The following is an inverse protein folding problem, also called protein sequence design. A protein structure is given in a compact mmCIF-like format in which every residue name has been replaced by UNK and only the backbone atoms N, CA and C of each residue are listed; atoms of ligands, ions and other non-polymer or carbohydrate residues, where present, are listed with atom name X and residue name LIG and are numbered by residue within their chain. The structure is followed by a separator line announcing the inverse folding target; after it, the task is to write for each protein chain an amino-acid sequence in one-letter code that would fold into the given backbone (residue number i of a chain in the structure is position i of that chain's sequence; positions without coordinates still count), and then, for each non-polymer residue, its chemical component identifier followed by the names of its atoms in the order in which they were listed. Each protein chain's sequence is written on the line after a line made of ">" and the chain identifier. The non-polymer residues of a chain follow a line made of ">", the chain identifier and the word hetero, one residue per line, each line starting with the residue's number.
data_IF_585455103824
#
_entry.id   IF_585455103824
#
_cell.length_a   1.000
_cell.length_b   1.000
_cell.length_c   1.000
_cell.angle_alpha   90.00
_cell.angle_beta   90.00
_cell.angle_gamma   90.00
#
_symmetry.space_group_name_H-M   'P 1'
#
loop_
_entity.id
_entity.type
_entity.pdbx_description
1 polymer ?
#
# COMPACT_ATOMS: atom_id res chain seq x y z
N UNK A 1 -15.63 -9.15 -9.04
CA UNK A 1 -14.85 -8.40 -8.34
C UNK A 1 -15.80 -7.71 -7.36
N UNK A 2 -15.75 -8.06 -5.82
CA UNK A 2 -16.25 -7.20 -4.84
C UNK A 2 -16.21 -5.71 -5.12
N UNK A 3 -17.15 -5.06 -4.34
CA UNK A 3 -16.74 -3.28 -4.12
C UNK A 3 -16.80 -2.97 -2.71
N UNK A 4 -16.43 -1.82 -2.37
CA UNK A 4 -15.74 -1.52 -0.58
C UNK A 4 -16.73 -1.73 0.41
N UNK A 5 -18.09 -1.78 -0.51
CA UNK A 5 -19.45 -1.89 0.10
C UNK A 5 -19.62 -3.47 0.53
N UNK A 6 -19.41 -4.12 -0.25
CA UNK A 6 -19.45 -5.86 0.06
C UNK A 6 -18.20 -5.75 1.62
N UNK A 7 -17.34 -4.83 1.16
CA UNK A 7 -16.43 -5.43 1.73
C UNK A 7 -17.08 -5.03 3.73
N UNK A 8 -17.42 -3.77 3.45
CA UNK A 8 -18.45 -3.75 4.47
C UNK A 8 -18.99 -4.29 5.32
N UNK A 9 -20.05 -4.72 4.51
CA UNK A 9 -21.17 -5.97 4.98
C UNK A 9 -20.78 -6.64 5.53
N UNK A 10 -19.44 -7.32 4.70
CA UNK A 10 -18.89 -8.39 5.16
C UNK A 10 -18.22 -8.05 6.78
N UNK A 11 -17.31 -7.37 6.76
CA UNK A 11 -17.07 -6.56 8.33
C UNK A 11 -17.55 -6.63 9.20
N UNK A 12 -18.94 -6.31 9.30
CA UNK A 12 -20.02 -5.99 10.14
C UNK A 12 -20.42 -7.15 10.85
N UNK A 13 -20.30 -8.07 9.69
CA UNK A 13 -21.15 -9.29 9.99
C UNK A 13 -20.05 -10.57 10.37
N UNK A 14 -18.79 -9.78 10.53
CA UNK A 14 -17.36 -11.16 11.55
C UNK A 14 -17.40 -10.27 12.58
N UNK A 15 -18.11 -8.99 13.01
CA UNK A 15 -17.60 -8.40 14.40
C UNK A 15 -17.90 -9.10 15.33
N UNK A 16 -17.20 -9.32 16.57
CA UNK A 16 -17.12 -10.24 17.85
C UNK A 16 -17.20 -11.62 17.64
N UNK A 17 -16.70 -11.89 16.32
CA UNK A 17 -16.53 -13.44 15.84
C UNK A 17 -14.84 -14.09 16.08
N UNK A 18 -14.67 -15.11 15.73
CA UNK A 18 -13.26 -15.80 15.91
C UNK A 18 -12.29 -15.23 14.94
N UNK A 19 -10.87 -14.70 15.65
CA UNK A 19 -10.11 -14.20 15.06
C UNK A 19 -10.33 -15.00 13.25
N UNK A 20 -10.13 -16.19 13.14
CA UNK A 20 -10.25 -16.80 12.22
C UNK A 20 -11.10 -16.67 10.81
N UNK A 21 -12.71 -15.70 11.26
CA UNK A 21 -13.37 -15.48 10.47
C UNK A 21 -12.99 -14.45 9.03
N UNK A 22 -11.49 -13.68 9.93
CA UNK A 22 -11.14 -12.46 8.77
C UNK A 22 -10.69 -13.64 7.56
N UNK A 23 -10.50 -14.61 7.44
CA UNK A 23 -9.94 -15.24 6.04
C UNK A 23 -10.90 -15.30 5.17
N UNK A 24 -12.69 -15.06 5.56
CA UNK A 24 -13.27 -15.15 4.45
C UNK A 24 -13.22 -13.64 3.99
N UNK A 25 -12.16 -12.37 4.29
CA UNK A 25 -12.27 -10.89 3.83
C UNK A 25 -11.31 -11.17 2.91
N UNK A 26 -10.31 -12.47 2.28
CA UNK A 26 -9.61 -12.91 1.45
C UNK A 26 -10.15 -12.53 -0.26
N UNK A 27 -9.56 -11.50 -0.95
CA UNK A 27 -9.80 -11.40 -2.12
C UNK A 27 -9.29 -9.91 -2.53
N UNK A 28 -10.00 -9.62 -3.74
CA UNK A 28 -10.25 -8.03 -4.69
C UNK A 28 -11.49 -6.97 -4.22
N UNK A 29 -10.70 -6.30 -4.07
CA UNK A 29 -11.85 -5.21 -3.41
C UNK A 29 -11.95 -3.88 -4.27
N UNK A 30 -13.01 -3.43 -5.36
CA UNK A 30 -12.63 -2.05 -6.12
C UNK A 30 -13.15 -1.22 -5.15
N UNK A 31 -12.35 0.41 -5.23
CA UNK A 31 -12.41 1.05 -4.41
C UNK A 31 -13.08 2.70 -6.02
N UNK A 32 -12.97 2.32 -7.12
CA UNK A 32 -13.32 2.75 -7.73
C UNK A 32 -12.04 3.15 -8.69
N UNK A 33 -11.54 4.09 -8.27
CA UNK A 33 -9.95 4.67 -8.91
C UNK A 33 -8.81 3.57 -8.66
N UNK A 34 -8.74 2.60 -7.76
CA UNK A 34 -7.73 1.61 -7.19
C UNK A 34 -8.45 0.25 -6.91
N UNK A 35 -7.84 -0.61 -6.60
CA UNK A 35 -8.30 -2.13 -6.07
C UNK A 35 -7.60 -2.29 -4.96
N UNK A 36 -7.90 -2.97 -4.16
CA UNK A 36 -7.26 -3.57 -2.80
C UNK A 36 -7.74 -4.95 -2.72
N UNK A 37 -6.29 -5.14 -2.80
CA UNK A 37 -6.23 -6.72 -2.69
C UNK A 37 -6.20 -7.17 -1.35
N UNK A 38 -6.74 -8.01 -0.87
CA UNK A 38 -5.90 -8.80 0.52
C UNK A 38 -5.69 -10.49 0.25
N UNK A 39 -4.48 -10.08 -0.02
CA UNK A 39 -3.54 -11.38 -0.34
C UNK A 39 -3.89 -13.07 0.21
N UNK A 40 -3.41 -12.24 1.24
CA UNK A 40 -2.96 -13.14 2.67
C UNK A 40 -3.66 -12.85 4.14
N UNK A 41 -4.31 -13.53 4.89
CA UNK A 41 -4.94 -13.23 5.72
C UNK A 41 -4.03 -14.12 6.87
N UNK A 42 -3.51 -13.32 8.18
CA UNK A 42 -2.66 -14.07 9.41
C UNK A 42 -3.31 -15.03 10.07
N UNK A 43 -3.36 -15.99 10.15
CA UNK A 43 -3.90 -17.20 11.05
C UNK A 43 -4.66 -16.57 12.24
N UNK A 44 -3.49 -15.67 13.59
CA UNK A 44 -3.78 -15.34 14.08
C UNK A 44 -3.24 -14.08 14.65
N UNK A 45 -3.68 -12.86 15.40
CA UNK A 45 -2.94 -11.90 15.60
C UNK A 45 -1.93 -11.12 16.01
N UNK A 46 -1.06 -12.49 16.69
CA UNK A 46 0.18 -12.80 17.22
C UNK A 46 1.01 -12.83 15.72
N UNK A 47 0.70 -13.28 14.80
CA UNK A 47 1.38 -13.87 13.66
C UNK A 47 1.64 -12.79 13.07
N UNK A 48 2.90 -12.92 11.73
CA UNK A 48 2.78 -12.09 10.87
C UNK A 48 1.65 -11.45 10.23
N UNK A 49 1.97 -10.34 9.70
CA UNK A 49 0.96 -9.59 8.84
C UNK A 49 -0.01 -10.17 8.26
N UNK A 50 -0.60 -9.48 7.50
CA UNK A 50 -1.60 -10.17 6.75
C UNK A 50 -1.11 -9.49 5.63
N UNK A 51 -1.38 -9.51 4.49
CA UNK A 51 -0.41 -9.04 3.28
C UNK A 51 -1.32 -9.13 2.51
N UNK A 52 -1.35 -7.26 1.89
CA UNK A 52 -2.26 -6.41 1.09
C UNK A 52 -1.61 -5.93 0.02
N UNK A 53 -1.84 -5.33 -0.96
CA UNK A 53 -1.78 -4.72 -2.38
C UNK A 53 -2.96 -3.96 -2.77
N UNK A 54 -2.48 -2.62 -3.33
CA UNK A 54 -3.02 -1.70 -3.92
C UNK A 54 -2.73 -2.06 -5.45
N UNK A 55 -3.81 -1.76 -6.22
CA UNK A 55 -3.47 -1.67 -7.84
C UNK A 55 -4.23 -0.82 -8.20
N UNK A 56 -3.61 -0.04 -9.06
CA UNK A 56 -4.09 0.88 -9.58
C UNK A 56 -3.40 0.96 -11.52
N UNK A 57 -4.71 1.18 -12.14
CA UNK A 57 -4.33 1.11 -13.82
C UNK A 57 -3.58 2.50 -14.41
N UNK A 58 -2.86 2.30 -15.13
CA UNK A 58 -1.82 3.46 -16.41
C UNK A 58 -2.92 4.77 -16.18
N UNK A 59 -4.12 4.68 -16.61
CA UNK A 59 -4.80 5.69 -16.92
C UNK A 59 -5.77 5.97 -16.03
N UNK A 60 -5.63 5.64 -14.86
CA UNK A 60 -5.86 6.26 -13.51
C UNK A 60 -4.20 6.69 -12.72
N UNK A 61 -3.50 6.08 -12.46
CA UNK A 61 -2.34 6.35 -11.57
C UNK A 61 -1.46 7.62 -11.95
N UNK A 62 -1.65 7.88 -13.10
CA UNK A 62 -0.98 9.26 -14.03
C UNK A 62 0.53 9.50 -13.98
N UNK A 63 1.27 8.74 -13.51
CA UNK A 63 2.44 8.88 -13.69
C UNK A 63 3.69 8.80 -15.10
N UNK A 64 4.38 9.87 -15.67
CA UNK A 64 4.42 9.77 -17.01
C UNK A 64 5.37 8.32 -17.21
N UNK A 65 5.22 8.27 -18.38
CA UNK A 65 5.54 7.10 -19.22
C UNK A 65 6.94 6.92 -19.60
N UNK A 66 7.63 7.83 -19.63
CA UNK A 66 9.19 8.31 -19.42
C UNK A 66 9.72 7.66 -18.10
N UNK A 67 9.20 7.52 -17.19
CA UNK A 67 9.55 7.55 -15.86
C UNK A 67 9.71 5.54 -15.57
N UNK A 68 8.95 5.27 -16.16
CA UNK A 68 8.72 3.51 -16.22
C UNK A 68 9.16 2.94 -17.80
N UNK A 69 9.20 3.16 -18.09
CA UNK A 69 9.30 2.75 -19.58
C UNK A 69 11.08 1.89 -19.99
N UNK A 70 12.05 2.61 -19.39
CA UNK A 70 13.75 2.40 -19.13
C UNK A 70 13.86 1.30 -17.84
N UNK A 71 14.57 0.80 -17.26
CA UNK A 71 14.51 0.09 -15.69
C UNK A 71 14.72 0.54 -14.91
N UNK A 72 16.12 1.57 -15.36
CA UNK A 72 16.79 2.30 -14.12
C UNK A 72 16.31 3.62 -13.64
N UNK A 73 15.50 3.95 -15.08
CA UNK A 73 14.31 5.18 -14.52
C UNK A 73 13.06 4.54 -13.61
N UNK A 74 12.71 3.56 -13.81
CA UNK A 74 11.83 2.64 -13.84
C UNK A 74 11.43 2.33 -11.67
N UNK A 75 12.78 1.95 -11.13
CA UNK A 75 13.67 1.81 -10.35
C UNK A 75 13.75 2.65 -9.26
N UNK A 76 14.09 3.86 -9.92
CA UNK A 76 14.33 5.29 -9.27
C UNK A 76 12.42 5.37 -8.99
N UNK A 77 11.55 5.51 -10.01
CA UNK A 77 10.27 6.18 -9.20
C UNK A 77 9.60 4.85 -8.62
N UNK A 78 9.59 3.65 -8.62
CA UNK A 78 9.41 2.57 -7.69
C UNK A 78 10.02 3.00 -6.07
N UNK A 79 10.97 3.25 -5.70
CA UNK A 79 11.59 3.71 -4.72
C UNK A 79 11.18 5.13 -4.11
N UNK A 80 10.87 5.74 -4.96
CA UNK A 80 10.59 7.10 -4.69
C UNK A 80 9.20 7.46 -3.89
N UNK A 81 8.13 5.84 -4.80
CA UNK A 81 7.01 6.13 -4.58
C UNK A 81 6.72 5.20 -2.76
N UNK A 82 7.63 4.42 -2.86
CA UNK A 82 7.82 3.31 -1.69
C UNK A 82 8.22 4.50 -0.60
N UNK A 83 8.94 5.27 -0.34
CA UNK A 83 9.52 6.41 0.23
C UNK A 83 8.80 7.50 1.12
N UNK A 84 7.89 8.15 -0.58
CA UNK A 84 6.47 8.37 -0.24
C UNK A 84 5.26 7.69 0.39
N UNK A 85 5.28 6.49 0.51
CA UNK A 85 4.09 5.57 1.17
C UNK A 85 5.14 5.78 2.83
N UNK A 86 6.22 5.36 2.92
CA UNK A 86 6.60 5.17 3.96
C UNK A 86 6.58 7.08 4.90
N UNK A 87 6.52 7.71 4.57
CA UNK A 87 6.80 8.74 4.71
C UNK A 87 5.50 8.98 5.42
N UNK A 88 4.47 9.38 4.70
CA UNK A 88 2.72 9.55 4.91
C UNK A 88 2.17 8.10 6.33
N UNK A 89 3.22 6.60 6.37
CA UNK A 89 3.34 5.54 7.15
C UNK A 89 3.23 6.31 8.37
N UNK A 90 4.71 7.02 8.59
CA UNK A 90 5.02 7.90 9.64
C UNK A 90 4.22 8.96 10.48
N UNK A 91 3.58 9.72 9.45
CA UNK A 91 2.53 10.42 10.03
C UNK A 91 1.14 10.21 10.81
N UNK A 92 0.75 8.84 10.19
CA UNK A 92 -0.68 8.10 10.44
C UNK A 92 -0.11 7.58 11.81
N UNK A 93 1.03 7.20 12.41
CA UNK A 93 1.77 6.25 13.50
C UNK A 93 1.32 6.69 14.16
N UNK A 94 -0.21 6.97 15.40
CA UNK A 94 -0.55 7.50 15.97
C UNK A 94 -0.69 6.73 17.24
N UNK A 95 -0.24 5.05 17.03
CA UNK A 95 -0.33 4.34 18.01
C UNK A 95 -1.14 2.81 17.90
N UNK A 96 -0.69 2.02 18.34
CA UNK A 96 -1.31 0.55 18.48
C UNK A 96 -2.73 0.83 19.05
N UNK A 97 -3.80 0.09 17.72
CA UNK A 97 -5.38 -0.37 17.91
C UNK A 97 -5.43 -1.74 18.62
N UNK A 98 -4.73 -2.21 19.73
CA UNK A 98 -5.16 -3.49 20.01
C UNK A 98 -4.21 -4.45 20.63
N UNK A 99 -4.33 -5.36 20.47
CA UNK A 99 -3.30 -6.57 20.82
C UNK A 99 -2.61 -6.99 19.52
N UNK A 100 -1.02 -7.22 19.85
CA UNK A 100 -0.17 -7.57 19.30
C UNK A 100 0.52 -6.34 18.42
N UNK A 101 0.03 -6.84 16.89
CA UNK A 101 0.34 -5.79 15.67
C UNK A 101 -0.97 -5.47 15.39
N UNK A 102 -2.11 -4.77 16.14
CA UNK A 102 -2.99 -4.09 15.78
C UNK A 102 -3.25 -3.34 15.10
N UNK A 103 -3.26 -3.02 14.02
CA UNK A 103 -3.76 -1.56 13.08
C UNK A 103 -1.94 -0.99 12.94
N UNK A 104 -1.41 -1.70 12.72
CA UNK A 104 -0.19 -1.14 12.53
C UNK A 104 -0.08 -1.73 10.58
N UNK A 105 0.28 -0.44 9.80
CA UNK A 105 0.61 -0.82 8.73
C UNK A 105 2.26 -0.85 8.62
N UNK A 106 2.95 -1.99 7.64
CA UNK A 106 4.32 -1.81 7.83
C UNK A 106 4.19 -2.13 5.93
N UNK A 107 5.39 -2.04 5.06
CA UNK A 107 6.41 -2.50 4.10
C UNK A 107 7.73 -2.44 4.41
N UNK A 108 8.56 -2.95 3.30
CA UNK A 108 9.77 -2.82 3.30
C UNK A 108 10.52 -1.46 4.15
N UNK A 109 11.04 -1.48 4.51
CA UNK A 109 12.12 -0.25 4.49
C UNK A 109 13.14 0.18 3.03
N UNK A 110 13.23 1.40 2.94
CA UNK A 110 13.55 2.58 2.01
C UNK A 110 14.70 2.97 2.71
N UNK A 111 16.18 2.10 2.38
CA UNK A 111 17.44 2.32 3.18
C UNK A 111 18.23 3.58 1.88
N UNK A 112 19.35 4.03 2.01
CA UNK A 112 19.94 4.60 1.69
C UNK A 112 20.12 4.19 -0.06
N UNK A 113 19.92 2.83 -0.46
CA UNK A 113 20.32 2.72 -1.81
C UNK A 113 19.19 2.23 -2.53
N UNK A 114 18.99 2.93 -3.82
CA UNK A 114 17.96 2.48 -4.55
C UNK A 114 17.94 0.97 -5.29
N UNK A 115 17.24 -0.21 -5.10
CA UNK A 115 17.36 -1.13 -5.08
C UNK A 115 15.95 -2.05 -5.56
N UNK A 116 16.21 -2.63 -6.51
CA UNK A 116 15.13 -3.58 -7.12
C UNK A 116 14.30 -4.25 -6.17
N UNK A 117 12.94 -3.81 -6.03
CA UNK A 117 11.76 -4.24 -5.37
C UNK A 117 10.68 -4.68 -5.24
N UNK A 118 9.74 -5.42 -4.47
CA UNK A 118 8.53 -6.19 -5.14
C UNK A 118 7.47 -4.99 -4.52
N UNK A 119 7.88 -4.15 -3.71
CA UNK A 119 7.06 -3.44 -2.94
C UNK A 119 6.17 -2.78 -3.58
N UNK A 120 6.75 -1.90 -4.49
CA UNK A 120 6.42 -1.35 -5.70
C UNK A 120 6.33 -1.50 -6.84
N UNK A 121 5.70 -1.92 -7.75
CA UNK A 121 5.85 -2.07 -9.30
C UNK A 121 5.42 -1.55 -10.00
N UNK A 122 5.98 -1.26 -10.97
CA UNK A 122 5.62 -0.44 -12.53
C UNK A 122 5.33 -1.56 -13.54
N UNK A 123 4.29 -1.82 -14.20
CA UNK A 123 4.04 -2.03 -15.41
C UNK A 123 3.45 -1.16 -16.55
N UNK A 124 3.77 -1.75 -17.84
CA UNK A 124 3.31 -1.33 -18.84
C UNK A 124 1.80 -0.50 -18.55
N UNK A 125 1.14 -1.44 -17.87
CA UNK A 125 -0.65 -1.24 -17.78
C UNK A 125 -1.08 -1.00 -16.20
N UNK A 126 0.06 -1.29 -15.41
CA UNK A 126 -0.76 -1.04 -14.23
C UNK A 126 0.79 -0.50 -13.25
N UNK A 127 0.00 -0.15 -11.97
CA UNK A 127 1.27 -0.19 -10.76
C UNK A 127 0.61 -0.89 -9.26
N UNK A 128 1.37 -1.45 -8.85
CA UNK A 128 1.46 -2.37 -7.49
C UNK A 128 2.06 -1.72 -6.48
N UNK A 129 1.29 -1.11 -5.15
CA UNK A 129 1.97 -1.32 -4.14
C UNK A 129 1.82 -2.53 -2.86
N UNK A 130 2.75 -3.07 -2.78
CA UNK A 130 2.45 -3.93 -1.38
C UNK A 130 2.73 -3.49 -0.06
N UNK A 131 2.13 -4.13 0.66
CA UNK A 131 1.76 -3.52 2.71
C UNK A 131 1.69 -4.89 3.35
N UNK A 132 1.97 -4.51 4.38
CA UNK A 132 1.16 -5.85 5.43
C UNK A 132 0.69 -4.99 6.19
N UNK A 133 -0.28 -5.62 6.87
CA UNK A 133 -1.32 -4.65 7.55
C UNK A 133 -1.39 -5.34 8.93
N UNK A 134 -1.65 -5.14 10.52
CA UNK A 134 -2.00 -6.08 11.39
C UNK A 134 -3.41 -6.01 11.74
N UNK A 135 -4.24 -6.80 11.59
CA UNK A 135 -5.98 -6.61 11.70
C UNK A 135 -5.95 -6.70 12.97
N UNK A 136 -6.93 -5.49 13.23
CA UNK A 136 -7.84 -5.70 15.25
C UNK A 136 -7.87 -6.58 15.58
N UNK A 137 -7.89 -7.23 16.52
CA UNK A 137 -8.33 -8.35 17.58
C UNK A 137 -8.00 -7.54 19.27
N UNK A 138 -9.21 -7.97 19.99
CA UNK A 138 -9.04 -7.65 21.07
C UNK A 138 -8.85 -9.34 22.30
N UNK A 139 -7.61 -9.72 22.14
CA UNK A 139 -7.26 -11.33 22.18
C UNK A 139 -7.87 -12.48 20.98
N UNK A 140 -8.23 -13.02 20.66
CA UNK A 140 -8.93 -13.10 19.49
C UNK A 140 -10.42 -13.68 19.10
N UNK A 141 -11.19 -12.20 19.56
CA UNK A 141 -11.71 -11.55 18.83
C UNK A 141 -11.87 -10.52 17.95
N UNK A 142 -12.43 -10.50 16.82
CA UNK A 142 -12.26 -9.98 16.17
C UNK A 142 -12.93 -7.78 16.55
N UNK A 143 -12.49 -7.24 15.98
CA UNK A 143 -12.77 -5.37 16.30
C UNK A 143 -13.09 -5.01 14.62
N UNK A 144 -14.04 -5.25 14.63
CA UNK A 144 -14.56 -4.42 12.84
C UNK A 144 -14.88 -3.05 13.24
N UNK A 145 -15.10 -2.45 13.90
CA UNK A 145 -14.83 -1.04 14.18
C UNK A 145 -13.55 -0.66 13.67
N UNK A 146 -12.55 -1.10 14.21
CA UNK A 146 -11.23 -0.67 14.21
C UNK A 146 -10.45 -1.08 12.48
N UNK A 147 -11.32 -2.04 12.23
CA UNK A 147 -11.08 -2.47 11.27
C UNK A 147 -11.57 -1.87 10.02
N UNK A 148 -12.71 -1.28 10.14
CA UNK A 148 -13.61 -0.51 9.37
C UNK A 148 -12.40 0.91 9.18
N UNK A 149 -11.84 1.55 10.24
CA UNK A 149 -11.39 2.68 10.23
C UNK A 149 -10.05 2.24 10.04
N UNK A 150 -9.37 1.14 9.51
CA UNK A 150 -8.12 1.20 8.89
C UNK A 150 -8.47 1.01 6.96
N UNK A 151 -9.66 0.65 7.10
CA UNK A 151 -10.01 0.09 5.49
C UNK A 151 -10.49 1.14 5.00
N UNK A 152 -11.54 1.85 5.61
CA UNK A 152 -12.30 2.98 5.14
C UNK A 152 -12.13 4.45 5.23
N UNK A 153 -10.90 4.80 6.03
CA UNK A 153 -10.56 6.13 6.60
C UNK A 153 -9.25 5.53 6.09
N UNK A 154 -8.19 5.17 6.90
CA UNK A 154 -6.68 5.20 6.53
C UNK A 154 -6.23 4.98 5.23
N UNK A 155 -6.32 3.52 4.69
CA UNK A 155 -6.41 3.30 3.59
C UNK A 155 -6.41 4.15 2.49
N UNK A 156 -7.60 4.93 2.13
CA UNK A 156 -7.85 5.27 1.44
C UNK A 156 -7.24 6.50 0.99
N UNK A 157 -6.81 7.40 2.10
CA UNK A 157 -6.10 8.54 2.37
C UNK A 157 -4.67 7.94 1.87
N UNK A 158 -4.24 6.59 2.34
CA UNK A 158 -2.43 6.52 2.18
C UNK A 158 -3.12 6.12 0.45
N UNK A 159 -3.67 5.78 -0.12
CA UNK A 159 -4.03 4.89 -1.40
C UNK A 159 -3.96 6.42 -2.23
N UNK A 160 -4.92 7.42 -1.75
CA UNK A 160 -5.30 8.74 -2.85
C UNK A 160 -3.67 9.83 -2.29
N UNK A 161 -3.09 10.03 -0.83
CA UNK A 161 -2.06 10.53 -1.08
C UNK A 161 -0.54 9.86 -1.85
N UNK A 162 -0.31 8.52 -2.50
CA UNK A 162 0.53 8.14 -2.56
C UNK A 162 0.90 7.21 -3.90
N UNK A 163 -0.70 6.81 -4.96
CA UNK A 163 -0.87 6.16 -6.09
C UNK A 163 -1.32 6.98 -7.16
N UNK A 164 -1.31 8.37 -6.78
CA UNK A 164 -1.64 9.13 -8.03
C UNK A 164 -1.06 10.38 -8.12
N UNK A 165 -0.17 10.31 -9.12
CA UNK A 165 0.55 11.53 -9.50
C UNK A 165 -0.21 13.11 -9.12
N UNK A 166 -1.12 12.80 -9.66
CA UNK A 166 -1.62 14.16 -9.79
C UNK A 166 -2.09 14.84 -8.54
N UNK A 167 -2.14 14.33 -7.04
CA UNK A 167 -2.10 14.59 -5.57
C UNK A 167 -0.40 14.64 -4.94
N UNK A 168 0.37 14.28 -5.88
CA UNK A 168 1.89 14.59 -5.82
C UNK A 168 1.99 16.24 -5.55
N UNK A 169 2.21 17.31 -4.79
CA UNK A 169 2.76 18.08 -4.12
C UNK A 169 4.24 18.77 -5.27
N UNK A 170 4.59 20.18 -5.69
CA UNK A 170 4.93 20.09 -6.76
C UNK A 170 6.72 20.27 -6.25
N UNK A 171 6.77 19.94 -4.39
CA UNK A 171 8.49 19.31 -4.04
C UNK A 171 8.16 18.09 -4.51
N UNK A 172 7.43 16.99 -4.25
CA UNK A 172 7.52 15.79 -4.76
C UNK A 172 8.13 15.95 -5.65
N UNK A 173 6.94 16.22 -6.72
CA UNK A 173 7.18 16.26 -8.14
C UNK A 173 8.57 16.76 -8.46
N UNK A 174 9.00 17.60 -8.36
CA UNK A 174 10.64 18.05 -7.99
C UNK A 174 11.42 17.10 -7.98
N UNK A 175 11.18 16.39 -6.66
CA UNK A 175 12.36 15.54 -5.90
C UNK A 175 12.49 13.99 -7.06
N UNK A 176 11.34 13.82 -7.45
CA UNK A 176 10.61 12.69 -8.56
C UNK A 176 11.23 13.27 -9.68
N UNK A 177 11.33 13.83 -10.34
CA UNK A 177 12.54 14.26 -11.46
C UNK A 177 13.94 14.63 -11.13
N UNK A 178 13.88 14.47 -10.45
CA UNK A 178 15.57 14.78 -9.52
C UNK A 178 16.16 13.50 -9.91
N UNK A 179 15.35 12.06 -9.02
CA UNK A 179 15.62 11.16 -8.19
C UNK A 179 15.64 10.10 -9.83
N UNK A 180 15.15 10.35 -11.41
CA UNK A 180 14.91 10.07 -11.97
C UNK A 180 16.05 10.19 -13.28
N UNK A 181 16.65 12.01 -12.99
CA UNK A 181 17.63 12.53 -13.87
C UNK A 181 19.03 11.66 -13.12
N UNK A 182 19.36 11.74 -11.85
CA UNK A 182 20.15 10.83 -11.02
C UNK A 182 20.14 9.56 -11.99
N UNK A 183 19.21 8.44 -11.53
CA UNK A 183 19.41 7.66 -12.29
C UNK A 183 19.93 7.42 -13.53
N UNK A 184 19.60 8.17 -14.56
CA UNK A 184 20.32 8.29 -15.91
C UNK A 184 21.80 8.54 -15.78
N UNK A 185 22.20 9.68 -15.15
CA UNK A 185 23.88 9.86 -14.77
C UNK A 185 24.35 8.60 -14.11
N UNK A 186 23.76 7.72 -13.42
CA UNK A 186 24.32 6.86 -12.86
C UNK A 186 24.58 5.75 -13.64
N UNK A 187 23.54 5.44 -14.54
CA UNK A 187 23.38 4.46 -15.76
C UNK A 187 24.68 4.83 -16.69
N UNK A 188 24.93 6.07 -16.81
CA UNK A 188 25.64 6.43 -17.93
C UNK A 188 27.48 6.34 -17.63
N UNK A 189 27.40 6.71 -15.75
CA UNK A 189 28.60 6.21 -15.30
C UNK A 189 29.13 4.81 -15.02
N UNK A 190 28.23 3.89 -15.13
CA UNK A 190 28.37 2.61 -14.89
C UNK A 190 28.62 1.97 -16.23
N UNK A 191 28.11 2.29 -17.48
CA UNK A 191 28.92 1.97 -19.05
C UNK A 191 30.10 2.28 -18.60
#
# INVERSE_FOLDING_TARGET
>A
MKNKEDLKKELIKIDHKSYGMYKTLGGSYSYGNYILHIDHVQGDPFASPSRLRFEVKKETHGFPEEYYEEKHRRLALEDQVLRRFLRQLRQLDKGSMGSGKSGRITTCPANQTVQERIAVVFSKDRMELRFEMGFPARGRTIMAKEMQKLVFDILPELAESCLFYRKWDTKSKSFLEKAVSLADDQKELRR
#
